data_IF_560453306780
#
_entry.id   IF_560453306780
#
_cell.length_a   1.000
_cell.length_b   1.000
_cell.length_c   1.000
_cell.angle_alpha   90.00
_cell.angle_beta   90.00
_cell.angle_gamma   90.00
#
_symmetry.space_group_name_H-M   'P 1'
#
loop_
_entity.id
_entity.type
_entity.pdbx_description
1 polymer ?
#
# COMPACT_ATOMS: atom_id res chain seq x y z
N UNK A 1 -38.02 -68.84 -47.92
CA UNK A 1 -37.23 -67.75 -48.37
C UNK A 1 -37.35 -66.42 -48.74
N UNK A 2 -38.34 -66.41 -49.51
CA UNK A 2 -38.93 -64.77 -49.74
C UNK A 2 -39.41 -64.29 -48.90
N UNK A 3 -39.74 -64.63 -47.36
CA UNK A 3 -40.42 -63.84 -46.22
C UNK A 3 -39.34 -63.30 -45.49
N UNK A 4 -38.24 -64.32 -45.52
CA UNK A 4 -37.44 -64.16 -44.61
C UNK A 4 -36.23 -62.81 -45.24
N UNK A 5 -36.04 -63.08 -46.32
CA UNK A 5 -35.91 -62.05 -47.55
C UNK A 5 -36.48 -60.25 -47.55
N UNK A 6 -38.05 -60.47 -46.97
CA UNK A 6 -38.63 -59.52 -46.74
C UNK A 6 -38.20 -59.10 -45.45
N UNK A 7 -38.40 -59.87 -44.31
CA UNK A 7 -38.21 -59.90 -43.16
C UNK A 7 -36.50 -59.12 -42.99
N UNK A 8 -35.67 -59.16 -43.43
CA UNK A 8 -34.35 -58.85 -43.34
C UNK A 8 -34.17 -57.47 -44.19
N UNK A 9 -34.90 -57.38 -45.04
CA UNK A 9 -35.15 -55.91 -45.63
C UNK A 9 -35.68 -54.85 -45.01
N UNK A 10 -36.85 -55.53 -43.80
CA UNK A 10 -37.31 -54.63 -43.11
C UNK A 10 -36.48 -54.34 -41.98
N UNK A 11 -36.16 -55.30 -41.30
CA UNK A 11 -35.25 -54.76 -40.15
C UNK A 11 -34.05 -53.74 -40.84
N UNK A 12 -33.23 -54.24 -41.84
CA UNK A 12 -32.01 -53.28 -42.33
C UNK A 12 -32.51 -51.77 -42.48
N UNK A 13 -34.12 -51.59 -42.89
CA UNK A 13 -34.78 -50.41 -42.95
C UNK A 13 -34.75 -49.42 -41.76
N UNK A 14 -35.42 -50.14 -40.98
CA UNK A 14 -35.90 -49.40 -39.50
C UNK A 14 -34.49 -48.99 -38.69
N UNK A 15 -33.56 -50.12 -38.97
CA UNK A 15 -32.19 -50.16 -38.23
C UNK A 15 -31.60 -48.53 -39.07
N UNK A 16 -31.48 -48.41 -40.13
CA UNK A 16 -31.01 -47.28 -41.07
C UNK A 16 -31.50 -46.12 -40.58
N UNK A 17 -33.22 -46.56 -40.76
CA UNK A 17 -33.54 -45.28 -40.11
C UNK A 17 -33.29 -44.57 -38.46
N UNK A 18 -33.39 -45.49 -37.82
CA UNK A 18 -32.91 -45.53 -36.37
C UNK A 18 -31.58 -44.74 -36.39
N UNK A 19 -30.76 -45.30 -36.66
CA UNK A 19 -29.55 -44.69 -36.89
C UNK A 19 -29.11 -43.51 -37.42
N UNK A 20 -30.06 -42.95 -38.53
CA UNK A 20 -29.81 -41.68 -39.28
C UNK A 20 -30.50 -40.72 -38.63
N UNK A 21 -31.53 -40.92 -37.64
CA UNK A 21 -32.82 -40.30 -37.04
C UNK A 21 -31.27 -39.91 -35.47
N UNK A 22 -30.83 -40.82 -34.34
CA UNK A 22 -29.61 -40.66 -34.04
C UNK A 22 -28.34 -40.07 -34.12
N UNK A 23 -28.06 -40.38 -35.11
CA UNK A 23 -27.17 -39.95 -36.06
C UNK A 23 -27.05 -37.40 -36.05
N UNK A 24 -28.38 -37.55 -36.59
CA UNK A 24 -29.00 -36.59 -36.96
C UNK A 24 -29.03 -35.97 -35.40
N UNK A 25 -29.54 -36.22 -34.48
CA UNK A 25 -30.07 -35.65 -32.80
C UNK A 25 -28.94 -35.88 -32.41
N UNK A 26 -27.82 -36.18 -32.30
CA UNK A 26 -26.26 -36.14 -32.14
C UNK A 26 -25.61 -35.01 -32.74
N UNK A 27 -25.80 -34.78 -34.49
CA UNK A 27 -25.25 -33.45 -34.92
C UNK A 27 -25.67 -32.36 -34.01
N UNK A 28 -27.31 -31.91 -34.16
CA UNK A 28 -28.11 -30.99 -33.58
C UNK A 28 -27.58 -30.91 -32.17
N UNK A 29 -27.12 -31.71 -31.41
CA UNK A 29 -26.80 -31.56 -30.17
C UNK A 29 -25.55 -30.79 -30.03
N UNK A 30 -24.30 -31.28 -30.77
CA UNK A 30 -23.45 -30.78 -31.18
C UNK A 30 -23.46 -29.33 -31.65
N UNK A 31 -24.17 -29.30 -32.50
CA UNK A 31 -24.31 -27.83 -32.79
C UNK A 31 -24.63 -26.97 -31.87
N UNK A 32 -25.54 -27.13 -31.31
CA UNK A 32 -25.64 -26.43 -30.05
C UNK A 32 -24.78 -25.92 -28.90
N UNK A 33 -24.27 -27.23 -28.53
CA UNK A 33 -23.06 -27.47 -27.49
C UNK A 33 -22.18 -26.29 -28.31
N UNK A 34 -21.46 -26.06 -29.01
CA UNK A 34 -20.55 -25.51 -29.92
C UNK A 34 -21.24 -23.99 -30.02
N UNK A 35 -22.99 -23.47 -29.96
CA UNK A 35 -23.07 -22.38 -30.32
C UNK A 35 -22.92 -21.77 -29.09
N UNK A 36 -23.37 -22.58 -27.95
CA UNK A 36 -23.36 -22.50 -26.52
C UNK A 36 -21.89 -22.26 -25.61
N UNK A 37 -20.77 -22.82 -25.92
CA UNK A 37 -19.91 -22.91 -25.85
C UNK A 37 -18.76 -21.23 -26.35
N UNK A 38 -19.10 -20.75 -27.48
CA UNK A 38 -18.75 -19.93 -27.94
C UNK A 38 -19.60 -18.69 -27.44
N UNK A 39 -20.61 -19.10 -26.88
CA UNK A 39 -21.51 -17.24 -26.56
C UNK A 39 -20.98 -17.49 -24.32
N UNK A 40 -20.42 -18.65 -24.11
CA UNK A 40 -20.10 -18.39 -22.85
C UNK A 40 -18.09 -17.83 -22.92
N UNK A 41 -17.47 -18.87 -23.74
CA UNK A 41 -16.85 -17.83 -23.81
C UNK A 41 -16.34 -16.62 -23.72
N UNK A 42 -17.75 -15.80 -24.37
CA UNK A 42 -17.41 -14.39 -24.56
C UNK A 42 -17.86 -13.92 -23.70
N UNK A 43 -18.86 -14.30 -22.86
CA UNK A 43 -19.11 -14.09 -21.85
C UNK A 43 -18.17 -13.46 -20.57
N UNK A 44 -17.08 -14.67 -20.45
CA UNK A 44 -16.09 -15.19 -19.86
C UNK A 44 -14.82 -13.65 -20.04
N UNK A 45 -15.08 -13.74 -21.55
CA UNK A 45 -14.02 -12.35 -21.86
C UNK A 45 -14.10 -11.31 -21.70
N UNK A 46 -15.67 -11.15 -21.22
CA UNK A 46 -16.00 -9.90 -21.25
C UNK A 46 -15.97 -9.47 -19.70
N UNK A 47 -16.54 -10.23 -18.86
CA UNK A 47 -16.13 -10.20 -17.66
C UNK A 47 -15.16 -10.22 -17.17
N UNK A 48 -14.26 -10.70 -17.62
CA UNK A 48 -12.24 -10.85 -17.25
C UNK A 48 -12.08 -9.32 -17.76
N UNK A 49 -12.75 -8.66 -18.90
CA UNK A 49 -11.91 -7.86 -19.29
C UNK A 49 -13.02 -6.43 -17.97
N UNK A 50 -13.86 -6.31 -17.47
CA UNK A 50 -14.61 -5.61 -16.70
C UNK A 50 -13.85 -5.82 -15.33
N UNK A 51 -13.89 -6.86 -15.20
CA UNK A 51 -13.03 -6.62 -13.66
C UNK A 51 -11.44 -6.74 -13.69
N UNK A 52 -10.65 -6.71 -15.27
CA UNK A 52 -9.01 -5.94 -14.92
C UNK A 52 -9.29 -4.74 -15.35
N UNK A 53 -10.33 -4.19 -15.74
CA UNK A 53 -10.62 -2.52 -15.92
C UNK A 53 -11.00 -2.23 -14.45
N UNK A 54 -11.92 -2.84 -13.57
CA UNK A 54 -12.51 -2.21 -12.09
C UNK A 54 -11.09 -2.17 -11.40
N UNK A 55 -10.23 -3.44 -11.52
CA UNK A 55 -9.00 -3.56 -10.47
C UNK A 55 -7.87 -2.82 -10.97
N UNK A 56 -7.67 -2.79 -11.75
CA UNK A 56 -6.79 -1.42 -12.76
C UNK A 56 -6.87 -0.16 -12.13
N UNK A 57 -8.07 0.45 -11.78
CA UNK A 57 -8.86 1.77 -11.64
C UNK A 57 -8.23 1.21 -9.89
N UNK A 58 -8.87 0.56 -9.32
CA UNK A 58 -8.98 0.47 -7.57
C UNK A 58 -7.38 0.55 -7.48
N UNK A 59 -6.42 -0.15 -8.19
CA UNK A 59 -4.91 -0.32 -8.18
C UNK A 59 -4.41 1.20 -8.25
N UNK A 60 -4.94 1.91 -9.28
CA UNK A 60 -4.31 3.17 -9.15
C UNK A 60 -4.44 4.35 -7.71
N UNK A 61 -6.30 3.74 -8.16
CA UNK A 61 -6.47 5.07 -6.98
C UNK A 61 -5.70 5.02 -5.27
N UNK A 62 -5.67 3.52 -5.00
CA UNK A 62 -5.13 2.53 -3.86
C UNK A 62 -3.31 3.41 -3.90
N UNK A 63 -2.87 3.33 -5.07
CA UNK A 63 -1.69 3.97 -5.09
C UNK A 63 -1.35 5.41 -4.91
N UNK A 64 -2.55 6.09 -5.63
CA UNK A 64 -2.21 7.72 -5.19
C UNK A 64 -2.99 7.98 -3.61
N UNK A 65 -3.66 7.47 -2.92
CA UNK A 65 -3.66 7.55 -1.98
C UNK A 65 -2.43 7.24 -0.53
N UNK A 66 -2.42 6.04 -1.06
CA UNK A 66 -0.96 5.41 -0.39
C UNK A 66 0.84 6.59 -0.74
N UNK A 67 0.74 7.24 -1.75
CA UNK A 67 1.68 8.07 -1.96
C UNK A 67 1.05 9.11 -1.73
N UNK A 68 0.05 9.78 -1.24
CA UNK A 68 -0.47 11.28 -0.50
C UNK A 68 -0.12 10.82 0.79
N UNK A 69 -0.43 9.94 1.43
CA UNK A 69 -0.04 9.74 2.45
C UNK A 69 1.38 9.35 3.16
N UNK A 70 1.93 8.83 2.12
CA UNK A 70 3.55 8.91 2.63
C UNK A 70 4.10 9.90 2.68
N UNK A 71 3.82 10.99 1.50
CA UNK A 71 3.94 12.40 1.45
C UNK A 71 3.61 13.59 2.95
N UNK A 72 2.33 13.08 3.38
CA UNK A 72 2.31 13.73 4.67
C UNK A 72 2.57 13.60 5.29
N UNK A 73 3.48 12.12 5.57
CA UNK A 73 3.86 11.63 7.06
C UNK A 73 5.19 12.01 6.53
N UNK A 74 6.03 11.77 5.64
CA UNK A 74 7.09 12.39 5.20
C UNK A 74 7.75 14.29 5.78
N UNK A 75 6.30 14.38 5.36
CA UNK A 75 6.72 16.24 5.74
C UNK A 75 7.00 16.47 7.44
N UNK A 76 5.38 15.73 7.44
CA UNK A 76 5.70 15.79 9.37
C UNK A 76 6.78 15.36 10.01
N UNK A 77 7.48 13.98 9.81
CA UNK A 77 8.39 13.89 9.74
C UNK A 77 9.68 14.75 10.07
N UNK A 78 9.94 15.21 8.58
CA UNK A 78 10.86 16.35 8.11
C UNK A 78 10.62 17.18 9.34
N UNK A 79 9.41 18.05 9.68
CA UNK A 79 9.35 19.32 10.68
C UNK A 79 9.31 18.70 11.95
N UNK A 80 9.18 17.61 12.18
CA UNK A 80 9.47 17.22 13.42
C UNK A 80 11.12 17.09 13.94
N UNK A 81 11.80 16.37 12.97
CA UNK A 81 13.51 16.74 12.85
C UNK A 81 14.20 18.03 12.61
N UNK A 82 13.47 18.83 11.95
CA UNK A 82 13.93 20.33 11.96
C UNK A 82 13.61 21.24 13.68
N UNK A 83 12.43 20.48 14.00
CA UNK A 83 12.38 21.28 15.44
C UNK A 83 13.41 20.61 16.57
N UNK A 84 13.20 18.90 16.24
CA UNK A 84 14.71 18.53 17.37
C UNK A 84 16.13 19.25 17.17
N UNK A 85 16.14 19.06 15.80
CA UNK A 85 17.65 19.77 15.45
C UNK A 85 18.05 21.29 16.11
N UNK A 86 16.73 22.22 16.16
CA UNK A 86 16.86 23.72 16.55
C UNK A 86 17.08 23.12 17.97
N UNK A 87 16.46 22.44 18.63
CA UNK A 87 16.33 22.54 19.99
C UNK A 87 17.94 21.77 20.31
N UNK A 88 18.18 21.26 19.39
CA UNK A 88 19.82 20.48 20.23
C UNK A 88 20.84 21.36 19.99
N UNK A 89 20.88 22.62 18.58
CA UNK A 89 21.31 23.54 18.65
C UNK A 89 21.45 24.38 19.66
N UNK A 90 20.25 24.68 20.02
CA UNK A 90 20.10 26.01 21.07
C UNK A 90 20.39 25.01 22.32
N UNK A 91 20.30 23.66 22.88
CA UNK A 91 21.52 23.61 23.77
C UNK A 91 22.60 23.36 23.72
N UNK A 92 23.44 23.05 22.69
CA UNK A 92 24.86 23.33 22.34
C UNK A 92 25.08 24.13 22.55
N UNK A 93 24.61 25.32 21.70
CA UNK A 93 24.94 27.13 22.10
C UNK A 93 24.67 27.46 23.29
N UNK A 94 23.91 27.04 24.18
CA UNK A 94 23.51 27.17 25.87
C UNK A 94 24.69 27.14 26.56
N UNK A 95 25.34 25.27 26.27
CA UNK A 95 26.55 24.70 27.23
C UNK A 95 27.98 25.55 26.70
N UNK A 96 28.08 25.73 25.35
CA UNK A 96 29.23 26.53 24.64
C UNK A 96 29.34 28.57 25.45
N UNK A 97 28.56 29.11 25.39
CA UNK A 97 27.82 29.96 26.23
C UNK A 97 28.17 30.12 27.57
N UNK A 98 27.67 28.94 27.94
CA UNK A 98 28.26 28.94 29.63
C UNK A 98 29.53 28.72 29.91
N UNK A 99 30.39 27.89 29.00
CA UNK A 99 31.52 27.66 29.32
C UNK A 99 32.73 29.02 29.30
N UNK A 100 32.28 29.70 28.11
CA UNK A 100 32.84 31.01 27.84
C UNK A 100 32.51 31.95 28.96
N UNK A 101 31.52 31.94 29.23
CA UNK A 101 31.42 32.41 30.83
C UNK A 101 31.95 32.76 31.86
N UNK A 102 31.85 31.10 32.07
CA UNK A 102 32.86 30.63 33.34
C UNK A 102 34.38 31.08 32.87
N UNK A 103 35.26 31.26 31.74
CA UNK A 103 36.52 31.10 31.71
C UNK A 103 36.83 33.28 31.74
N UNK A 104 35.45 33.78 31.31
CA UNK A 104 35.82 35.04 31.77
C UNK A 104 35.98 35.49 32.85
N UNK A 105 34.78 35.46 33.59
CA UNK A 105 35.09 35.15 35.17
C UNK A 105 36.09 34.33 35.72
N UNK A 106 36.72 33.73 35.57
CA UNK A 106 37.83 32.59 35.75
C UNK A 106 39.16 33.93 35.90
N UNK A 107 39.20 35.01 34.57
CA UNK A 107 40.41 35.42 34.05
C UNK A 107 40.30 36.60 34.52
N UNK A 108 38.49 37.27 35.06
CA UNK A 108 38.84 38.39 35.35
C UNK A 108 38.62 38.71 37.12
N UNK A 109 38.66 37.34 37.73
CA UNK A 109 38.94 37.18 39.38
C UNK A 109 40.34 37.57 39.43
N UNK A 110 40.42 38.71 39.98
CA UNK A 110 41.92 39.49 40.50
C UNK A 110 41.53 39.65 42.24
N UNK A 111 42.98 39.48 42.82
CA UNK A 111 42.68 39.61 44.32
C UNK A 111 41.57 41.05 44.96
N UNK A 112 41.69 41.97 44.10
CA UNK A 112 40.61 43.08 44.29
C UNK A 112 39.04 42.58 44.24
N UNK A 113 39.14 41.97 43.33
CA UNK A 113 37.69 41.56 42.74
C UNK A 113 36.87 40.72 43.85
N UNK A 114 38.18 39.08 44.37
CA UNK A 114 37.96 38.20 45.11
C UNK A 114 37.31 39.16 46.54
N UNK A 115 38.18 39.97 46.73
CA UNK A 115 38.27 40.63 48.06
C UNK A 115 36.58 41.43 48.35
N UNK A 116 35.76 42.64 46.66
CA UNK A 116 34.78 42.82 47.15
C UNK A 116 34.01 41.86 47.03
N UNK A 117 33.80 41.09 46.29
CA UNK A 117 33.18 40.07 46.31
C UNK A 117 32.64 39.13 47.21
N UNK A 118 33.87 39.04 48.43
CA UNK A 118 33.83 38.57 49.94
C UNK A 118 33.10 39.66 50.73
N UNK A 119 33.66 40.49 50.32
CA UNK A 119 32.38 41.98 51.35
C UNK A 119 31.46 41.93 51.22
N UNK A 120 30.69 41.84 49.93
CA UNK A 120 29.52 42.39 48.96
C UNK A 120 28.54 40.47 49.47
N UNK A 121 29.38 39.52 50.24
CA UNK A 121 28.60 38.84 50.71
C UNK A 121 28.60 38.57 51.84
N UNK A 122 29.37 39.15 52.74
CA UNK A 122 29.35 39.20 54.24
C UNK A 122 28.25 40.36 54.28
N UNK A 123 27.99 41.73 53.57
CA UNK A 123 27.00 42.31 53.73
C UNK A 123 25.95 42.01 53.37
N UNK A 124 25.65 40.66 52.63
CA UNK A 124 24.09 40.59 52.03
C UNK A 124 23.79 39.47 53.19
N UNK A 125 24.96 38.72 53.76
CA UNK A 125 24.34 37.91 55.09
C UNK A 125 24.14 38.32 55.83
N UNK A 126 24.69 39.52 56.45
CA UNK A 126 24.44 40.34 57.58
C UNK A 126 23.94 40.71 57.49
N UNK A 127 23.07 41.84 56.46
CA UNK A 127 21.92 42.12 56.27
C UNK A 127 20.61 41.59 56.05
N UNK A 128 20.30 40.59 56.27
CA UNK A 128 19.67 39.25 55.88
C UNK A 128 19.27 38.75 57.58
N UNK A 129 19.58 39.48 58.57
CA UNK A 129 20.06 38.88 60.21
C UNK A 129 19.27 40.35 61.09
#
# INVERSE_FOLDING_TARGET
MWNARIERIRSEIETAEATRSEAEAKLAKIDSDIANADAERRRILDEARETAASLKTQIVAKAGTDASDLRARGAADVDSAKTQATSDLQAEIAVLALGAAEKVVANNLDSATQAELIENYIQKVGAGS
#
